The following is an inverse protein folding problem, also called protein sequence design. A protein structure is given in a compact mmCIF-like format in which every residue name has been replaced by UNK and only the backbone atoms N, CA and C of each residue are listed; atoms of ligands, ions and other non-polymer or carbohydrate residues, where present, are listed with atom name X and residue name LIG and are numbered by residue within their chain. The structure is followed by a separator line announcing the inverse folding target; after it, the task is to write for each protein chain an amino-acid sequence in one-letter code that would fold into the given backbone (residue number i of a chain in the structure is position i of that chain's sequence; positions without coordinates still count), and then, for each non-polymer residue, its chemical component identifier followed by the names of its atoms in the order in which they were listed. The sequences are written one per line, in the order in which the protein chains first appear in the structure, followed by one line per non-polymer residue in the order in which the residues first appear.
data_IF_952464813659
#
_entry.id   IF_952464813659
#
_cell.length_a   1.000
_cell.length_b   1.000
_cell.length_c   1.000
_cell.angle_alpha   90.00
_cell.angle_beta   90.00
_cell.angle_gamma   90.00
#
_symmetry.space_group_name_H-M   'P 1'
#
loop_
_entity.id
_entity.type
_entity.pdbx_description
1 polymer ?
#
# COMPACT_ATOMS: atom_id res chain seq x y z
N UNK A 1 -11.05 -7.75 -3.93
CA UNK A 1 -12.33 -7.95 -3.69
C UNK A 1 -12.76 -6.19 -3.98
N UNK A 2 -12.47 -5.29 -3.47
CA UNK A 2 -13.43 -3.66 -3.56
C UNK A 2 -13.34 -3.76 -5.02
N UNK A 3 -12.00 -4.35 -6.01
CA UNK A 3 -11.84 -3.80 -6.96
C UNK A 3 -12.50 -4.78 -8.22
N UNK A 4 -12.88 -5.91 -7.77
CA UNK A 4 -13.12 -6.96 -8.61
C UNK A 4 -14.93 -6.92 -8.21
N UNK A 5 -15.31 -6.73 -7.19
CA UNK A 5 -16.77 -6.34 -6.96
C UNK A 5 -17.20 -5.16 -7.60
N UNK A 6 -16.02 -3.96 -8.21
CA UNK A 6 -16.58 -2.31 -8.89
C UNK A 6 -15.77 -1.76 -9.27
N UNK A 7 -15.45 -3.09 -10.62
CA UNK A 7 -14.00 -2.76 -11.37
C UNK A 7 -14.69 -1.13 -12.80
N UNK A 8 -15.43 -0.90 -12.46
CA UNK A 8 -15.72 0.50 -13.65
C UNK A 8 -15.14 1.61 -12.41
N UNK A 9 -15.53 1.69 -11.16
CA UNK A 9 -15.13 2.29 -10.29
C UNK A 9 -13.98 3.01 -9.44
N UNK A 10 -13.59 1.54 -9.24
CA UNK A 10 -12.09 1.28 -8.76
C UNK A 10 -10.81 0.50 -9.54
N UNK A 11 -10.01 1.29 -9.36
CA UNK A 11 -8.22 0.51 -10.39
C UNK A 11 -7.29 0.65 -9.20
N UNK A 12 -6.42 -0.90 -9.46
CA UNK A 12 -5.04 -0.78 -8.83
C UNK A 12 -4.22 -0.02 -9.63
N UNK A 13 -3.10 0.67 -8.78
CA UNK A 13 -2.17 1.45 -8.87
C UNK A 13 -1.16 -0.14 -9.06
N UNK A 14 -0.65 -0.13 -9.79
CA UNK A 14 1.20 -0.49 -9.93
C UNK A 14 1.99 -0.55 -9.99
N UNK A 15 2.60 -0.22 -9.00
CA UNK A 15 3.97 0.32 -8.25
C UNK A 15 4.74 -0.21 -8.92
N UNK A 16 6.11 0.29 -8.88
CA UNK A 16 7.34 0.07 -9.35
C UNK A 16 8.46 -1.00 -8.01
N UNK A 17 9.20 -1.91 -8.04
CA UNK A 17 9.71 -2.33 -6.86
C UNK A 17 11.01 -2.99 -7.31
N UNK A 18 12.13 -2.97 -6.75
CA UNK A 18 13.29 -3.41 -6.60
C UNK A 18 13.40 -5.19 -6.05
N UNK A 19 12.37 -5.15 -5.41
CA UNK A 19 12.42 -7.03 -4.95
C UNK A 19 12.06 -7.98 -6.26
N UNK A 20 12.65 -9.02 -5.92
CA UNK A 20 12.42 -9.84 -7.24
C UNK A 20 11.02 -10.33 -7.22
N UNK A 21 10.38 -10.84 -8.22
CA UNK A 21 9.12 -11.32 -8.10
C UNK A 21 9.08 -12.66 -7.71
N UNK A 22 8.23 -12.87 -6.48
CA UNK A 22 7.70 -13.94 -5.98
C UNK A 22 7.04 -15.07 -6.71
N UNK A 23 7.01 -16.31 -6.93
CA UNK A 23 6.86 -17.56 -7.17
C UNK A 23 4.70 -16.89 -7.80
N UNK A 24 4.53 -16.81 -8.66
CA UNK A 24 2.85 -16.43 -9.43
C UNK A 24 2.70 -15.12 -9.89
N UNK A 25 3.43 -14.16 -9.06
CA UNK A 25 3.66 -12.94 -9.59
C UNK A 25 4.06 -12.31 -11.28
N UNK A 26 3.38 -11.36 -11.69
CA UNK A 26 3.62 -10.74 -13.17
C UNK A 26 3.87 -9.86 -13.34
N UNK A 27 4.88 -9.17 -14.33
CA UNK A 27 5.00 -8.24 -14.43
C UNK A 27 3.85 -7.50 -15.15
N UNK A 28 3.98 -5.84 -14.47
CA UNK A 28 2.97 -4.92 -14.72
C UNK A 28 1.60 -5.13 -14.47
N UNK A 29 1.29 -6.60 -13.64
CA UNK A 29 0.32 -6.86 -12.90
C UNK A 29 0.01 -6.34 -11.34
N UNK A 30 1.42 -7.27 -10.67
CA UNK A 30 1.78 -7.07 -9.31
C UNK A 30 2.57 -5.87 -9.18
N UNK A 31 3.67 -6.13 -9.70
CA UNK A 31 4.48 -4.68 -9.93
C UNK A 31 5.32 -4.54 -11.46
N UNK A 32 5.72 -3.22 -11.15
CA UNK A 32 7.25 -3.47 -12.16
C UNK A 32 8.25 -3.11 -11.59
N UNK A 33 8.45 -4.98 -11.87
CA UNK A 33 10.26 -5.11 -11.44
C UNK A 33 11.00 -4.53 -11.97
N UNK A 34 11.54 -3.56 -11.27
CA UNK A 34 13.05 -3.11 -12.09
C UNK A 34 14.02 -2.85 -11.33
N UNK A 35 15.44 -2.60 -11.63
CA UNK A 35 16.90 -3.09 -10.98
C UNK A 35 16.56 -1.64 -10.09
N UNK A 36 17.41 -1.52 -8.84
CA UNK A 36 18.19 -0.59 -8.51
C UNK A 36 18.30 0.67 -8.98
N UNK A 37 19.04 0.36 -9.98
CA UNK A 37 19.99 1.54 -10.80
C UNK A 37 19.00 1.97 -11.86
N UNK A 38 17.90 1.47 -12.06
CA UNK A 38 16.43 1.86 -13.09
C UNK A 38 16.13 2.88 -11.88
N UNK A 39 15.35 2.09 -10.56
CA UNK A 39 15.16 2.80 -9.68
C UNK A 39 15.45 3.79 -9.29
N UNK A 40 17.10 4.04 -8.97
CA UNK A 40 17.05 5.91 -9.02
C UNK A 40 17.35 6.83 -9.74
N UNK A 41 17.58 6.21 -10.73
CA UNK A 41 17.25 6.81 -12.22
C UNK A 41 16.07 7.60 -12.14
N UNK A 42 15.22 7.09 -12.12
CA UNK A 42 13.81 7.26 -12.23
C UNK A 42 13.41 8.22 -10.86
N UNK A 43 13.92 8.17 -9.76
CA UNK A 43 14.12 9.28 -8.60
C UNK A 43 14.73 10.24 -9.00
N UNK A 44 15.56 10.40 -9.94
CA UNK A 44 16.61 11.40 -10.46
C UNK A 44 15.73 11.67 -11.11
N UNK A 45 14.99 11.54 -12.16
CA UNK A 45 14.12 12.04 -13.16
C UNK A 45 12.75 12.94 -12.64
N UNK A 46 12.19 12.54 -11.45
CA UNK A 46 11.27 12.68 -10.92
C UNK A 46 9.85 12.28 -11.51
N UNK A 47 10.34 10.88 -11.42
CA UNK A 47 8.98 9.94 -12.04
C UNK A 47 7.73 9.38 -11.02
N UNK A 48 8.23 9.44 -9.61
CA UNK A 48 7.34 9.05 -8.47
C UNK A 48 6.37 9.89 -8.07
N UNK A 49 5.44 9.71 -7.64
CA UNK A 49 4.22 10.58 -6.80
C UNK A 49 4.69 10.09 -5.29
N UNK A 50 5.18 8.97 -5.06
CA UNK A 50 6.22 8.27 -3.76
C UNK A 50 6.76 7.06 -4.28
N UNK A 51 7.98 7.50 -3.08
CA UNK A 51 8.62 6.41 -3.06
C UNK A 51 8.99 5.80 -1.86
N UNK A 52 9.50 5.11 -1.36
CA UNK A 52 9.84 4.68 0.06
C UNK A 52 10.86 3.06 -0.26
N UNK A 53 11.67 3.11 1.28
CA UNK A 53 12.57 1.85 1.30
C UNK A 53 11.69 1.23 2.16
N UNK A 54 11.17 0.05 1.75
CA UNK A 54 10.51 -1.20 2.82
C UNK A 54 11.25 -2.74 3.02
N UNK A 55 11.78 -2.61 3.75
CA UNK A 55 12.61 -4.32 4.00
C UNK A 55 13.23 -4.27 3.28
N UNK A 56 14.27 -3.43 2.70
CA UNK A 56 15.34 -3.36 1.95
C UNK A 56 15.45 -3.18 0.44
N UNK A 57 13.80 -3.32 0.53
CA UNK A 57 13.59 -2.86 -1.34
C UNK A 57 12.83 -1.49 -1.52
N UNK A 58 13.24 -1.12 -2.66
CA UNK A 58 12.79 0.08 -2.74
C UNK A 58 10.78 0.31 -3.34
N UNK A 59 10.04 0.90 -3.40
CA UNK A 59 8.76 0.53 -3.48
C UNK A 59 8.73 2.52 -4.13
N UNK A 60 7.55 2.27 -5.25
CA UNK A 60 6.94 3.70 -5.80
C UNK A 60 6.09 3.55 -6.72
N UNK A 61 5.09 4.48 -7.01
CA UNK A 61 4.23 5.09 -7.85
C UNK A 61 4.39 6.21 -8.21
N UNK A 62 4.00 5.35 -9.90
CA UNK A 62 4.90 6.60 -10.66
C UNK A 62 3.86 7.99 -10.91
N UNK A 63 4.47 8.63 -11.61
CA UNK A 63 3.48 9.87 -12.23
C UNK A 63 2.22 9.91 -13.09
N UNK A 64 2.98 8.85 -14.44
CA UNK A 64 2.31 7.81 -15.41
C UNK A 64 1.06 7.03 -15.08
N UNK A 65 1.23 6.18 -13.65
CA UNK A 65 0.15 5.53 -12.96
C UNK A 65 -0.93 6.38 -12.77
N UNK A 66 -0.85 7.51 -12.29
CA UNK A 66 -1.63 8.33 -11.98
C UNK A 66 -2.90 8.84 -13.34
N UNK A 67 -1.70 9.43 -14.17
CA UNK A 67 -2.13 9.99 -15.30
C UNK A 67 -2.91 9.32 -16.33
N UNK A 68 -2.91 7.55 -16.57
CA UNK A 68 -3.68 7.20 -16.58
C UNK A 68 -5.11 6.83 -16.25
N UNK A 69 -4.84 6.68 -14.68
CA UNK A 69 -6.56 6.30 -14.06
C UNK A 69 -7.00 7.58 -14.19
N UNK A 70 -6.47 8.92 -14.07
CA UNK A 70 -7.33 10.30 -14.55
C UNK A 70 -8.21 9.66 -15.83
N UNK A 71 -7.29 9.59 -16.63
CA UNK A 71 -7.92 9.18 -18.04
C UNK A 71 -9.39 7.88 -18.10
N UNK A 72 -9.12 7.05 -16.89
CA UNK A 72 -10.01 6.08 -16.32
C UNK A 72 -11.55 6.63 -15.60
N UNK A 73 -11.62 7.73 -15.31
CA UNK A 73 -12.31 8.55 -14.57
C UNK A 73 -12.98 7.35 -12.87
N UNK A 74 -12.22 6.71 -12.83
CA UNK A 74 -12.06 5.47 -11.76
C UNK A 74 -10.98 6.04 -10.63
N UNK A 75 -11.50 5.78 -9.07
CA UNK A 75 -10.77 6.14 -8.22
C UNK A 75 -9.18 5.13 -8.05
N UNK A 76 -8.53 5.98 -8.10
CA UNK A 76 -6.96 4.90 -7.94
C UNK A 76 -7.45 4.17 -6.59
N UNK A 77 -6.79 2.90 -6.45
CA UNK A 77 -6.41 2.11 -5.05
C UNK A 77 -4.99 2.10 -4.71
N UNK A 78 -4.30 2.62 -3.87
CA UNK A 78 -2.71 2.67 -3.36
C UNK A 78 -2.73 2.06 -2.30
N UNK A 79 -1.98 0.55 -2.69
CA UNK A 79 -1.19 -0.58 -1.53
C UNK A 79 -0.28 0.18 -0.93
N UNK A 80 -0.02 1.02 0.22
CA UNK A 80 1.48 1.63 0.49
C UNK A 80 1.39 1.40 1.91
N UNK A 81 2.76 1.28 2.42
CA UNK A 81 3.05 1.05 3.67
C UNK A 81 2.95 2.75 4.14
N UNK A 82 3.31 3.43 6.08
CA UNK A 82 3.03 4.22 6.40
C UNK A 82 4.15 5.67 6.09
N UNK A 83 5.16 5.37 5.32
CA UNK A 83 6.19 6.21 5.41
C UNK A 83 5.59 6.47 3.62
N UNK A 84 5.08 5.61 3.02
CA UNK A 84 4.50 6.41 1.42
C UNK A 84 3.10 6.87 1.38
N UNK A 85 2.29 6.87 2.80
CA UNK A 85 0.97 7.52 3.82
C UNK A 85 1.64 8.81 3.93
N UNK A 86 2.83 8.99 4.53
CA UNK A 86 3.48 10.05 4.92
C UNK A 86 3.69 11.34 3.96
N UNK A 87 4.70 10.44 3.13
CA UNK A 87 4.71 10.99 1.70
C UNK A 87 3.60 11.96 0.74
N UNK A 88 2.40 10.63 0.77
CA UNK A 88 1.55 11.70 -0.14
C UNK A 88 0.73 12.70 0.90
N UNK A 89 0.73 12.37 2.44
CA UNK A 89 -0.46 13.45 2.83
C UNK A 89 0.63 14.89 2.70
N UNK A 90 1.59 14.55 2.99
CA UNK A 90 2.72 15.67 2.79
C UNK A 90 3.09 16.58 2.15
N UNK A 91 3.24 16.18 0.66
CA UNK A 91 3.50 16.33 -0.60
C UNK A 91 1.96 17.17 -0.77
N UNK A 92 0.81 17.57 -0.15
CA UNK A 92 -0.64 17.45 -0.40
C UNK A 92 -0.91 17.85 -1.80
N UNK A 93 -0.28 16.94 -2.43
CA UNK A 93 -0.37 16.64 -4.11
C UNK A 93 -1.64 15.99 -4.56
N UNK A 94 -2.53 15.16 -3.39
CA UNK A 94 -3.40 14.67 -4.27
C UNK A 94 -4.42 14.84 -3.47
N UNK A 95 -5.96 14.51 -3.75
CA UNK A 95 -7.05 14.56 -2.81
C UNK A 95 -7.17 13.25 -2.52
N UNK A 96 -6.66 12.54 -1.60
CA UNK A 96 -6.70 11.12 -0.95
C UNK A 96 -7.28 11.06 0.24
N UNK A 97 -8.01 9.63 0.32
CA UNK A 97 -8.40 9.30 1.55
C UNK A 97 -7.63 8.39 2.13
N UNK A 98 -7.10 8.17 3.40
CA UNK A 98 -6.59 7.32 4.00
C UNK A 98 -7.03 6.21 4.82
N UNK A 99 -6.67 4.91 4.53
CA UNK A 99 -7.48 3.99 5.68
C UNK A 99 -6.54 2.66 5.91
N UNK A 100 -6.10 2.70 7.21
CA UNK A 100 -5.57 2.51 7.76
C UNK A 100 -5.81 0.53 8.19
N UNK A 101 -5.46 -0.61 7.83
CA UNK A 101 -6.14 -1.84 8.29
C UNK A 101 -5.03 -2.46 9.11
N UNK A 102 -5.18 -2.39 10.47
CA UNK A 102 -4.78 -3.31 11.40
C UNK A 102 -4.61 -4.93 11.61
N UNK A 103 -3.92 -5.59 11.75
CA UNK A 103 -4.27 -6.89 12.20
C UNK A 103 -5.13 -6.85 14.16
N UNK A 104 -5.92 -7.67 14.39
CA UNK A 104 -6.45 -7.48 15.81
C UNK A 104 -5.02 -8.04 16.77
N UNK A 105 -4.17 -8.45 16.14
CA UNK A 105 -3.06 -8.25 17.54
C UNK A 105 -1.53 -8.61 16.78
N UNK A 106 -0.49 -8.43 17.15
CA UNK A 106 0.38 -8.59 17.03
C UNK A 106 0.83 -10.00 16.52
N UNK A 107 0.96 -10.54 17.71
CA UNK A 107 0.64 -12.43 17.49
C UNK A 107 -0.06 -12.61 16.36
N UNK A 108 -1.59 -11.88 16.25
CA UNK A 108 -1.99 -12.79 14.78
C UNK A 108 -1.45 -12.18 13.55
N UNK A 109 -0.32 -11.23 13.58
CA UNK A 109 0.07 -10.86 12.20
C UNK A 109 1.47 -11.21 12.21
N UNK A 110 1.86 -11.73 13.00
CA UNK A 110 3.52 -13.04 13.72
C UNK A 110 2.73 -14.35 12.77
N UNK A 111 1.80 -15.02 13.53
CA UNK A 111 0.81 -16.09 13.07
C UNK A 111 0.88 -16.14 11.62
N UNK A 112 0.48 -14.97 10.79
CA UNK A 112 -0.09 -14.69 9.32
C UNK A 112 1.50 -14.83 8.76
N UNK A 113 2.67 -14.23 9.53
CA UNK A 113 3.47 -13.76 8.46
C UNK A 113 4.60 -15.62 8.15
N UNK A 114 4.50 -16.02 9.87
CA UNK A 114 4.84 -17.28 9.48
C UNK A 114 4.62 -18.06 8.46
N UNK A 115 2.88 -18.15 8.48
CA UNK A 115 2.50 -19.31 7.68
C UNK A 115 2.19 -19.00 6.33
N UNK A 116 2.80 -18.03 5.75
CA UNK A 116 3.34 -17.46 4.44
C UNK A 116 4.53 -18.49 4.01
N UNK A 117 5.16 -18.83 4.83
CA UNK A 117 6.72 -19.61 4.49
C UNK A 117 7.48 -18.76 3.44
N UNK A 118 7.37 -17.67 3.29
CA UNK A 118 8.23 -16.96 2.51
C UNK A 118 9.10 -15.75 3.09
N UNK A 119 9.13 -16.35 3.67
CA UNK A 119 9.71 -15.50 4.86
C UNK A 119 11.25 -15.94 5.79
N UNK A 120 12.28 -15.49 5.77
CA UNK A 120 13.03 -15.70 6.90
C UNK A 120 12.79 -15.47 8.45
N UNK A 121 13.39 -15.93 9.52
CA UNK A 121 13.01 -15.31 11.00
C UNK A 121 13.49 -13.98 11.61
N UNK A 122 14.84 -13.78 10.36
CA UNK A 122 15.41 -12.51 10.31
C UNK A 122 14.30 -11.28 9.75
N UNK A 123 13.87 -11.80 8.83
CA UNK A 123 13.02 -11.01 8.29
C UNK A 123 11.78 -10.67 8.61
N UNK A 124 10.85 -11.88 9.35
CA UNK A 124 9.73 -11.59 10.44
C UNK A 124 10.15 -10.56 11.20
N UNK A 125 11.21 -10.40 12.41
CA UNK A 125 11.36 -10.01 13.36
C UNK A 125 11.35 -8.38 12.56
N UNK A 126 12.01 -8.09 12.03
CA UNK A 126 12.18 -6.34 11.51
C UNK A 126 10.46 -6.30 11.01
N UNK A 127 9.96 -6.86 10.29
CA UNK A 127 8.27 -6.66 9.85
C UNK A 127 7.52 -6.59 11.35
N UNK A 128 7.72 -7.05 12.31
CA UNK A 128 7.09 -7.24 13.30
C UNK A 128 7.56 -5.86 14.33
N UNK A 129 8.99 -5.59 14.26
CA UNK A 129 9.54 -4.48 14.31
C UNK A 129 8.34 -2.99 13.95
N UNK A 130 9.02 -3.06 12.33
CA UNK A 130 8.54 -2.60 12.08
C UNK A 130 6.74 -1.98 12.13
N UNK A 131 5.85 -3.07 12.30
CA UNK A 131 4.47 -3.02 12.55
C UNK A 131 4.00 -2.38 13.49
N UNK A 132 4.97 -2.51 15.19
CA UNK A 132 4.52 -2.16 16.33
C UNK A 132 4.95 0.04 15.37
N UNK A 133 5.60 0.36 14.94
CA UNK A 133 5.68 1.91 14.43
C UNK A 133 4.69 2.23 13.97
N UNK A 134 4.28 0.96 12.79
CA UNK A 134 3.15 1.81 12.17
C UNK A 134 1.84 2.01 12.69
N UNK A 135 1.71 0.99 13.85
CA UNK A 135 -0.07 0.68 14.86
C UNK A 135 0.44 1.98 16.07
N UNK A 136 1.39 2.49 15.89
CA UNK A 136 1.30 3.65 16.83
C UNK A 136 1.20 4.92 16.07
N UNK A 137 1.70 5.20 15.14
CA UNK A 137 1.69 6.14 14.28
C UNK A 137 0.53 6.14 13.40
N UNK A 138 -0.24 4.85 13.40
CA UNK A 138 -1.93 4.73 13.32
C UNK A 138 -2.74 5.78 14.45
N UNK A 139 -2.32 6.11 15.44
CA UNK A 139 -3.02 6.52 16.51
C UNK A 139 -2.54 8.04 16.43
N UNK A 140 -2.22 8.54 15.62
CA UNK A 140 -1.66 10.14 15.38
C UNK A 140 -2.79 10.78 14.40
N UNK A 141 -3.45 11.51 15.11
CA UNK A 141 -4.84 12.34 14.85
C UNK A 141 -4.64 13.30 13.06
N UNK A 142 -5.49 13.07 12.88
CA UNK A 142 -5.47 13.20 11.24
C UNK A 142 -4.73 12.63 10.11
N UNK A 143 -3.68 11.52 10.07
CA UNK A 143 -3.33 10.92 9.64
C UNK A 143 -4.03 9.78 8.31
N UNK A 144 -4.72 9.25 8.84
CA UNK A 144 -5.87 8.45 8.95
C UNK A 144 -7.53 8.95 8.44
N UNK A 145 -8.25 8.61 7.58
CA UNK A 145 -9.64 9.34 8.08
C UNK A 145 -10.34 8.10 8.89
N UNK A 146 -9.75 6.76 8.86
CA UNK A 146 -10.42 5.69 9.35
C UNK A 146 -9.21 4.36 9.48
N UNK A 147 -9.53 3.81 11.11
CA UNK A 147 -8.76 2.64 11.03
C UNK A 147 -9.50 1.08 11.22
N UNK A 148 -9.07 0.40 10.48
CA UNK A 148 -10.36 -0.98 10.48
C UNK A 148 -8.77 -2.37 10.67
N UNK A 149 -10.20 -2.80 11.90
CA UNK A 149 -9.15 -4.02 12.23
C UNK A 149 -10.00 -5.22 11.48
N UNK A 150 -8.46 -5.96 10.72
CA UNK A 150 -8.70 -6.97 9.95
C UNK A 150 -8.86 -8.14 10.69
N UNK A 151 -10.15 -8.52 11.95
CA UNK A 151 -10.29 -9.66 12.91
C UNK A 151 -11.16 -10.34 11.97
N UNK A 152 -12.32 -9.98 11.09
CA UNK A 152 -13.21 -10.36 10.14
C UNK A 152 -12.84 -9.79 9.15
N UNK A 153 -12.56 -10.69 8.09
CA UNK A 153 -12.53 -10.16 6.22
C UNK A 153 -13.71 -9.37 5.84
N UNK A 154 -15.10 -10.30 6.23
CA UNK A 154 -16.29 -9.94 6.00
C UNK A 154 -16.20 -8.46 6.17
N UNK A 155 -16.63 -8.33 8.01
CA UNK A 155 -16.78 -6.92 8.30
C UNK A 155 -16.02 -5.79 8.01
N UNK A 156 -13.98 -6.45 7.95
CA UNK A 156 -13.50 -5.39 7.41
C UNK A 156 -13.46 -4.61 6.03
N UNK A 157 -14.32 -5.58 5.16
CA UNK A 157 -14.93 -5.42 3.96
C UNK A 157 -15.87 -4.65 3.44
N UNK A 158 -16.64 -4.82 4.33
CA UNK A 158 -18.02 -3.96 4.64
C UNK A 158 -17.57 -2.23 5.06
N UNK A 159 -16.73 -2.58 5.79
CA UNK A 159 -16.20 -0.97 6.17
C UNK A 159 -15.72 -0.36 5.48
N UNK A 160 -14.62 -0.66 5.11
CA UNK A 160 -14.02 -0.34 3.54
C UNK A 160 -14.94 0.26 2.27
N UNK A 161 -16.06 -0.77 2.15
CA UNK A 161 -16.60 -0.18 1.21
C UNK A 161 -17.75 0.63 1.62
N UNK A 162 -18.25 0.62 2.58
CA UNK A 162 -18.98 2.05 3.07
C UNK A 162 -18.08 3.53 2.79
N UNK A 163 -16.49 3.35 3.65
CA UNK A 163 -16.05 4.00 3.21
C UNK A 163 -15.42 4.63 1.99
N UNK A 164 -15.10 3.90 1.12
CA UNK A 164 -14.59 3.84 0.08
C UNK A 164 -15.84 4.51 -0.86
N UNK A 165 -17.32 4.36 -0.68
CA UNK A 165 -18.38 5.24 -1.24
C UNK A 165 -19.05 6.50 -0.41
N UNK A 166 -18.18 5.88 0.53
CA UNK A 166 -18.99 7.48 1.54
C UNK A 166 -19.18 8.49 0.69
N UNK A 167 -19.66 9.61 1.32
CA UNK A 167 -19.75 11.27 0.63
C UNK A 167 -18.24 11.23 1.25
N UNK A 168 -17.50 12.89 0.37
CA UNK A 168 -16.30 13.28 1.03
C UNK A 168 -16.80 14.02 2.30
N UNK A 169 -15.82 14.84 3.19
CA UNK A 169 -15.69 15.99 4.15
C UNK A 169 -16.48 17.11 3.16
#
# INVERSE_FOLDING_TARGET
MLIDSNPDQFSATVSHTTRKPRQGEKEGVAYHFVSPAVFSEMIATDRFIEHTLFSGNYYGTSKDTASRQKLQRSTALLDIDVEGVKTIVESGSLDTRCVFIKPPSLKTLEDRLRGRETETEESIQKRLAQAKDELQYAETSGVYDIVITNDDLGKAYEELEAFAFGSHR
#
